data_IF_645224574901
#
_entry.id   IF_645224574901
#
_cell.length_a   1.000
_cell.length_b   1.000
_cell.length_c   1.000
_cell.angle_alpha   90.00
_cell.angle_beta   90.00
_cell.angle_gamma   90.00
#
_symmetry.space_group_name_H-M   'P 1'
#
loop_
_entity.id
_entity.type
_entity.pdbx_description
1 polymer ?
#
# COMPACT_ATOMS: atom_id res chain seq x y z
N UNK A 1 6.41 -26.88 24.46
CA UNK A 1 5.88 -25.68 23.41
C UNK A 1 4.98 -26.90 22.61
N UNK A 2 3.46 -26.72 22.89
CA UNK A 2 2.49 -27.77 22.09
C UNK A 2 2.51 -27.11 20.58
N UNK A 3 1.88 -28.27 19.84
CA UNK A 3 2.07 -28.26 18.07
C UNK A 3 0.79 -27.20 17.96
N UNK A 4 0.36 -26.95 19.10
CA UNK A 4 -0.92 -25.25 18.52
C UNK A 4 0.13 -23.93 18.87
N UNK A 5 0.51 -23.98 19.92
CA UNK A 5 2.00 -22.30 19.80
C UNK A 5 2.85 -22.67 18.94
N UNK A 6 3.30 -23.68 18.50
CA UNK A 6 4.27 -23.99 17.65
C UNK A 6 3.78 -23.44 16.33
N UNK A 7 2.35 -23.64 15.68
CA UNK A 7 1.45 -23.61 14.49
C UNK A 7 1.04 -21.63 14.61
N UNK A 8 1.02 -21.20 15.47
CA UNK A 8 0.83 -19.87 15.61
C UNK A 8 1.97 -19.38 16.05
N UNK A 9 3.12 -19.55 16.01
CA UNK A 9 4.61 -18.57 16.04
C UNK A 9 4.97 -18.56 14.93
N UNK A 10 4.68 -19.89 13.83
CA UNK A 10 5.21 -20.07 12.34
C UNK A 10 4.34 -18.90 11.48
N UNK A 11 2.55 -19.14 12.05
CA UNK A 11 1.86 -18.05 11.37
C UNK A 11 1.91 -16.41 11.52
N UNK A 12 2.72 -15.66 12.44
CA UNK A 12 2.84 -14.60 13.33
C UNK A 12 4.14 -14.81 12.23
N UNK A 13 5.32 -15.86 11.86
CA UNK A 13 6.64 -15.17 11.04
C UNK A 13 6.41 -15.16 9.95
N UNK A 14 5.58 -15.94 9.05
CA UNK A 14 4.95 -15.61 7.90
C UNK A 14 4.28 -14.45 7.74
N UNK A 15 3.51 -14.42 8.41
CA UNK A 15 2.77 -12.75 8.24
C UNK A 15 3.71 -11.61 8.49
N UNK A 16 5.15 -11.59 9.07
CA UNK A 16 5.95 -10.62 8.98
C UNK A 16 6.68 -10.75 7.98
N UNK A 17 7.08 -12.00 7.31
CA UNK A 17 7.82 -11.98 5.99
C UNK A 17 7.37 -11.49 4.98
N UNK A 18 5.96 -11.62 4.92
CA UNK A 18 4.66 -11.24 3.78
C UNK A 18 4.72 -9.52 3.96
N UNK A 19 4.54 -8.90 5.03
CA UNK A 19 5.19 -7.28 5.38
C UNK A 19 6.56 -6.47 4.78
N UNK A 20 7.41 -7.44 4.95
CA UNK A 20 8.46 -7.43 4.08
C UNK A 20 8.81 -7.02 3.01
N UNK A 21 7.55 -7.88 2.26
CA UNK A 21 7.53 -7.36 0.88
C UNK A 21 6.75 -6.64 0.13
N UNK A 22 6.33 -5.72 0.95
CA UNK A 22 5.02 -4.68 0.62
C UNK A 22 6.19 -3.51 1.21
N UNK A 23 6.46 -2.30 -0.30
CA UNK A 23 6.75 -1.09 -0.18
C UNK A 23 6.50 -0.30 0.17
N UNK A 24 7.20 0.34 1.36
CA UNK A 24 7.09 1.55 1.96
C UNK A 24 6.56 2.56 1.49
N UNK A 25 6.86 3.05 0.07
CA UNK A 25 5.95 3.80 -0.83
C UNK A 25 5.89 3.73 -2.30
N UNK A 26 4.82 4.13 -2.65
CA UNK A 26 4.19 3.44 -4.34
C UNK A 26 3.81 4.71 -4.85
N UNK A 27 4.00 4.39 -6.06
CA UNK A 27 3.99 5.14 -7.26
C UNK A 27 2.50 5.45 -7.85
N UNK A 28 2.13 6.07 -8.46
CA UNK A 28 0.90 6.19 -8.98
C UNK A 28 0.70 5.36 -10.22
N UNK A 29 2.04 4.85 -10.73
CA UNK A 29 1.95 4.55 -11.95
C UNK A 29 2.15 2.91 -11.56
N UNK A 30 2.26 2.67 -10.03
CA UNK A 30 2.31 1.29 -9.90
C UNK A 30 0.48 0.82 -9.41
N UNK A 31 0.03 2.36 -8.48
CA UNK A 31 -1.26 1.81 -8.10
C UNK A 31 -2.03 1.61 -9.54
N UNK A 32 -2.10 2.48 -10.12
CA UNK A 32 -2.55 2.17 -11.94
C UNK A 32 -2.39 0.78 -12.55
N UNK A 33 -0.74 0.56 -12.37
CA UNK A 33 -1.40 -1.35 -13.09
C UNK A 33 -1.57 -2.05 -12.28
N UNK A 34 -1.98 -1.98 -10.59
CA UNK A 34 -3.24 -2.88 -10.05
C UNK A 34 -4.23 -2.55 -10.19
N UNK A 35 -5.00 -1.12 -9.76
CA UNK A 35 -6.18 -1.44 -10.04
C UNK A 35 -7.04 -1.22 -11.53
N UNK A 36 -6.45 -1.14 -12.29
CA UNK A 36 -7.13 -0.85 -13.69
C UNK A 36 -7.60 0.66 -13.94
N UNK A 37 -7.00 1.59 -13.21
CA UNK A 37 -8.11 3.10 -12.70
C UNK A 37 -7.39 3.97 -13.98
N UNK A 38 -7.72 4.99 -14.45
CA UNK A 38 -6.84 6.22 -14.96
C UNK A 38 -5.57 6.45 -13.81
N UNK A 39 -5.05 7.03 -14.54
CA UNK A 39 -3.54 7.86 -13.53
C UNK A 39 -4.25 8.98 -13.17
N UNK A 40 -4.70 9.75 -13.59
CA UNK A 40 -6.01 11.04 -13.39
C UNK A 40 -7.11 10.85 -12.42
N UNK A 41 -7.38 9.83 -12.31
CA UNK A 41 -8.51 9.28 -11.22
C UNK A 41 -7.81 8.89 -9.92
N UNK A 42 -6.77 7.68 -9.94
CA UNK A 42 -5.69 7.94 -8.78
C UNK A 42 -5.41 9.10 -8.19
N UNK A 43 -4.40 10.01 -8.78
CA UNK A 43 -4.12 11.30 -8.99
C UNK A 43 -5.09 12.19 -7.97
N UNK A 44 -6.19 12.17 -8.64
CA UNK A 44 -7.30 13.00 -8.03
C UNK A 44 -7.91 12.60 -6.95
N UNK A 45 -8.02 11.35 -6.42
CA UNK A 45 -8.36 10.39 -5.22
C UNK A 45 -7.33 11.32 -3.81
N UNK A 46 -6.39 10.97 -4.55
CA UNK A 46 -4.67 11.35 -3.35
C UNK A 46 -4.81 12.43 -3.11
N UNK A 47 -4.99 13.55 -4.08
CA UNK A 47 -5.27 14.77 -3.73
C UNK A 47 -6.75 15.38 -2.77
N UNK A 48 -7.23 14.61 -2.96
CA UNK A 48 -8.84 15.28 -2.37
C UNK A 48 -9.21 14.31 -1.26
N UNK A 49 -8.38 13.29 -1.26
CA UNK A 49 -8.45 12.58 0.14
C UNK A 49 -7.19 12.00 1.31
N UNK A 50 -6.25 12.91 0.61
CA UNK A 50 -4.60 12.82 1.31
C UNK A 50 -4.29 13.80 1.88
N UNK A 51 -3.38 13.35 2.79
CA UNK A 51 -2.92 14.60 3.51
C UNK A 51 -1.48 15.06 2.83
N UNK A 52 -0.69 16.39 2.76
CA UNK A 52 0.52 16.07 2.28
C UNK A 52 1.37 15.49 3.29
N UNK A 53 2.63 14.98 2.70
CA UNK A 53 3.98 14.70 3.51
C UNK A 53 3.21 13.74 4.85
N UNK A 54 2.47 13.13 4.64
CA UNK A 54 1.30 12.08 5.23
C UNK A 54 0.91 10.81 4.99
N UNK A 55 0.03 11.36 4.00
CA UNK A 55 -0.61 9.96 2.93
C UNK A 55 -0.10 10.34 1.62
N UNK A 56 0.46 11.15 0.97
CA UNK A 56 1.63 11.65 -0.58
C UNK A 56 2.22 12.55 -0.15
N UNK A 57 3.73 12.46 -0.66
CA UNK A 57 4.43 13.49 -1.03
C UNK A 57 4.77 13.53 -3.04
N UNK A 58 5.93 14.79 -3.28
CA UNK A 58 6.22 14.77 -4.39
C UNK A 58 7.96 14.40 -4.03
N UNK A 59 8.59 13.09 -4.88
CA UNK A 59 9.88 13.63 -4.94
C UNK A 59 10.03 13.05 -6.39
N UNK A 60 11.53 14.17 -6.49
CA UNK A 60 11.70 14.14 -8.22
C UNK A 60 10.91 14.64 -9.45
N UNK A 61 9.83 15.18 -8.86
CA UNK A 61 8.45 15.68 -9.72
C UNK A 61 7.75 14.19 -9.92
N UNK A 62 7.78 13.60 -9.28
CA UNK A 62 6.63 12.20 -8.81
C UNK A 62 6.10 12.65 -7.61
N UNK A 63 4.55 11.90 -7.85
CA UNK A 63 3.78 11.71 -6.82
C UNK A 63 4.22 10.05 -6.44
N UNK A 64 4.16 10.14 -4.66
CA UNK A 64 4.20 8.85 -3.98
C UNK A 64 3.42 8.81 -3.12
N UNK A 65 2.58 7.76 -3.09
CA UNK A 65 1.88 7.43 -2.00
C UNK A 65 2.47 6.59 -0.70
N UNK A 66 1.98 6.75 0.49
CA UNK A 66 2.38 6.37 1.45
C UNK A 66 1.54 4.63 1.70
N UNK A 67 2.12 3.46 2.32
CA UNK A 67 1.95 2.10 1.77
C UNK A 67 -0.04 1.92 2.34
N UNK A 68 -0.33 2.85 3.22
CA UNK A 68 -1.76 2.50 3.94
C UNK A 68 -2.42 3.42 2.64
N UNK A 69 -2.40 4.74 2.32
CA UNK A 69 -3.30 4.90 1.22
C UNK A 69 -3.26 4.15 -0.29
N UNK A 70 -2.00 3.50 -0.65
CA UNK A 70 -1.55 3.04 -1.85
C UNK A 70 -2.82 1.03 -1.47
N UNK A 71 -2.75 1.18 -0.27
CA UNK A 71 -3.27 -0.61 -0.61
C UNK A 71 -5.04 0.24 -0.04
N UNK A 72 -5.06 1.04 0.66
CA UNK A 72 -6.74 1.72 0.93
C UNK A 72 -7.29 1.43 0.07
N UNK A 73 -6.19 2.26 -1.60
CA UNK A 73 -7.00 2.67 -2.43
C UNK A 73 -7.04 1.43 -3.45
N UNK A 74 -5.69 0.12 -3.65
CA UNK A 74 -5.99 -0.96 -4.34
C UNK A 74 -7.14 -1.52 -4.10
N UNK A 75 -7.56 -1.48 -2.11
CA UNK A 75 -8.56 -2.62 -1.99
C UNK A 75 -9.61 -2.18 -1.87
N UNK A 76 -10.23 -0.94 -1.89
CA UNK A 76 -11.43 -0.37 -2.61
C UNK A 76 -11.97 -1.03 -3.29
N UNK A 77 -13.21 -1.58 -3.08
CA UNK A 77 -13.62 -2.45 -4.09
C UNK A 77 -14.00 -2.12 -5.02
N UNK A 78 -13.82 -2.90 -6.30
CA UNK A 78 -13.85 -2.57 -8.25
C UNK A 78 -15.49 -2.66 -7.79
#
# INVERSE_FOLDING_TARGET
MDELTEFRQDQIEIKNMLKLLIPHEFTISYVVKLTGKSRQAVREYVLTHGEPDVDFWKKNGKIYLSEKVALQYINARR
#
